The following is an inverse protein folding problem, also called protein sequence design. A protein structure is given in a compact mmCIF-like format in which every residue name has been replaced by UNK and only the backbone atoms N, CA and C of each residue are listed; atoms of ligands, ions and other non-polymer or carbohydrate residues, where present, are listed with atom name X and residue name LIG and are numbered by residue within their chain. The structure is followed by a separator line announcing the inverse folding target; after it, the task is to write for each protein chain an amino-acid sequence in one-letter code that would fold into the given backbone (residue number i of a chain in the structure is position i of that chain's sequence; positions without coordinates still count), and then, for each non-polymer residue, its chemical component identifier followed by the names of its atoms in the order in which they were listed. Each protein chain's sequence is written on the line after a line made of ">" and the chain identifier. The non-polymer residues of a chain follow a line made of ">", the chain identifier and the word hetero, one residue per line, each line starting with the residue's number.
data_IF_667386522545
#
_entry.id   IF_667386522545
#
_cell.length_a   1.000
_cell.length_b   1.000
_cell.length_c   1.000
_cell.angle_alpha   90.00
_cell.angle_beta   90.00
_cell.angle_gamma   90.00
#
_symmetry.space_group_name_H-M   'P 1'
#
loop_
_entity.id
_entity.type
_entity.pdbx_description
1 polymer ?
#
# COMPACT_ATOMS: atom_id res chain seq x y z
N UNK A 1 38.87 23.59 -35.14
CA UNK A 1 38.03 22.32 -35.47
C UNK A 1 36.24 22.83 -35.66
N UNK A 2 35.31 22.55 -36.52
CA UNK A 2 34.15 23.11 -36.81
C UNK A 2 33.37 21.64 -37.20
N UNK A 3 32.18 21.66 -36.22
CA UNK A 3 30.99 20.91 -36.86
C UNK A 3 31.31 19.44 -36.60
N UNK A 4 30.06 18.56 -36.39
CA UNK A 4 28.04 18.46 -36.19
C UNK A 4 27.99 17.94 -34.68
N UNK A 5 26.66 18.48 -35.04
CA UNK A 5 25.36 18.00 -33.37
C UNK A 5 25.12 16.36 -34.17
N UNK A 6 24.76 16.24 -32.78
CA UNK A 6 23.77 14.65 -32.80
C UNK A 6 23.22 15.04 -31.06
N UNK A 7 21.75 14.90 -31.66
CA UNK A 7 20.54 14.61 -30.55
C UNK A 7 20.71 12.95 -30.13
N UNK A 8 19.70 12.98 -29.07
CA UNK A 8 18.84 11.67 -29.25
C UNK A 8 19.27 10.47 -27.82
N UNK A 9 20.12 11.44 -26.48
CA UNK A 9 20.62 10.85 -25.92
C UNK A 9 19.69 10.41 -24.45
N UNK A 10 18.72 10.99 -24.36
CA UNK A 10 17.88 11.11 -22.80
C UNK A 10 16.63 10.43 -23.04
N UNK A 11 15.69 10.24 -24.45
CA UNK A 11 14.49 9.95 -24.58
C UNK A 11 14.68 8.51 -25.45
N UNK A 12 15.71 8.01 -25.30
CA UNK A 12 15.77 6.62 -26.42
C UNK A 12 15.52 5.33 -25.59
N UNK A 13 16.27 5.35 -24.51
CA UNK A 13 15.89 4.01 -23.47
C UNK A 13 14.99 3.46 -22.75
N UNK A 14 13.61 4.41 -22.56
CA UNK A 14 12.20 3.99 -21.95
C UNK A 14 11.13 3.58 -22.53
N UNK A 15 11.58 4.15 -24.32
CA UNK A 15 10.47 3.92 -25.30
C UNK A 15 10.60 2.04 -25.91
N UNK A 16 11.57 1.68 -25.61
CA UNK A 16 11.74 0.63 -26.46
C UNK A 16 11.80 -0.88 -25.86
N UNK A 17 11.52 -0.61 -24.38
CA UNK A 17 11.86 -2.05 -23.62
C UNK A 17 10.22 -2.68 -23.73
N UNK A 18 9.79 -3.84 -23.82
CA UNK A 18 8.89 -4.55 -23.36
C UNK A 18 9.72 -4.97 -22.22
N UNK A 19 9.27 -4.46 -20.83
CA UNK A 19 10.14 -4.07 -19.72
C UNK A 19 9.53 -5.99 -19.15
N UNK A 20 9.35 -7.21 -19.64
CA UNK A 20 9.14 -8.51 -18.85
C UNK A 20 9.84 -9.58 -19.80
N UNK A 21 10.19 -10.63 -19.21
CA UNK A 21 10.43 -11.90 -19.60
C UNK A 21 9.95 -12.54 -20.79
N UNK A 22 10.34 -12.95 -21.76
CA UNK A 22 10.01 -13.41 -23.56
C UNK A 22 8.52 -14.95 -22.37
N UNK A 23 9.94 -15.93 -21.50
CA UNK A 23 9.10 -16.90 -20.95
C UNK A 23 7.57 -16.66 -20.13
N UNK A 24 7.06 -15.60 -20.18
CA UNK A 24 6.07 -15.15 -19.79
C UNK A 24 4.33 -14.59 -21.20
N UNK A 25 5.47 -14.74 -22.15
CA UNK A 25 4.37 -14.66 -23.23
C UNK A 25 4.46 -16.46 -23.59
N UNK A 26 5.38 -16.91 -23.48
CA UNK A 26 5.71 -17.97 -24.26
C UNK A 26 4.44 -18.87 -23.52
N UNK A 27 4.03 -18.85 -21.87
CA UNK A 27 3.33 -19.66 -21.18
C UNK A 27 1.86 -18.91 -21.40
N UNK A 28 1.57 -17.94 -22.12
CA UNK A 28 0.07 -17.48 -22.84
C UNK A 28 -0.52 -18.50 -23.64
N UNK A 29 0.71 -19.18 -24.84
CA UNK A 29 0.33 -20.34 -25.47
C UNK A 29 0.53 -21.62 -25.11
N UNK A 30 0.56 -22.03 -23.91
CA UNK A 30 0.83 -23.10 -23.01
C UNK A 30 -0.21 -23.88 -22.78
N UNK A 31 -1.31 -24.01 -23.06
CA UNK A 31 -2.67 -24.47 -22.81
C UNK A 31 -2.45 -26.20 -22.91
N UNK A 32 -1.50 -26.40 -21.99
CA UNK A 32 -1.63 -28.20 -21.21
C UNK A 32 -0.61 -28.33 -20.07
N UNK A 33 -0.48 -28.85 -19.29
CA UNK A 33 0.45 -29.91 -18.11
C UNK A 33 1.93 -29.50 -18.11
N UNK A 34 2.05 -28.44 -17.91
CA UNK A 34 3.14 -27.92 -17.47
C UNK A 34 3.07 -27.61 -15.80
N UNK A 35 4.45 -28.44 -15.39
CA UNK A 35 4.82 -28.11 -13.69
C UNK A 35 5.35 -26.03 -14.00
N UNK A 36 4.06 -25.36 -13.53
CA UNK A 36 4.08 -23.17 -13.65
C UNK A 36 5.68 -23.25 -12.24
N UNK A 37 6.68 -22.88 -13.64
CA UNK A 37 7.93 -22.54 -12.69
C UNK A 37 7.29 -21.28 -11.45
N UNK A 38 8.06 -21.27 -10.72
CA UNK A 38 7.74 -20.27 -9.33
C UNK A 38 7.24 -18.77 -10.40
N UNK A 39 6.09 -18.59 -10.11
CA UNK A 39 5.38 -17.07 -10.44
C UNK A 39 6.32 -16.24 -9.29
N UNK A 40 6.64 -14.63 -10.03
CA UNK A 40 7.01 -13.57 -8.75
C UNK A 40 5.82 -13.10 -8.08
N UNK A 41 6.12 -12.43 -6.97
CA UNK A 41 5.12 -12.32 -5.66
C UNK A 41 5.12 -10.47 -5.58
N UNK A 42 4.85 -9.84 -6.74
CA UNK A 42 4.57 -8.38 -6.95
C UNK A 42 4.04 -7.42 -6.23
N UNK A 43 4.60 -7.01 -5.34
CA UNK A 43 4.50 -5.12 -4.98
C UNK A 43 2.76 -4.77 -4.87
N UNK A 44 2.50 -3.52 -4.17
CA UNK A 44 1.75 -2.64 -3.86
C UNK A 44 2.39 -1.38 -3.57
N UNK A 45 2.38 -0.14 -4.68
CA UNK A 45 3.02 0.98 -4.71
C UNK A 45 2.91 2.12 -4.26
N UNK A 46 3.73 2.47 -3.48
CA UNK A 46 3.71 4.06 -2.51
C UNK A 46 5.21 5.18 -2.96
N UNK A 47 5.00 6.42 -2.87
CA UNK A 47 5.80 7.48 -2.67
C UNK A 47 5.09 8.44 -1.17
N UNK A 48 5.42 9.91 -1.45
CA UNK A 48 4.40 10.27 0.09
C UNK A 48 4.60 12.37 0.50
N UNK A 49 3.09 13.03 0.06
CA UNK A 49 2.95 14.66 -0.17
C UNK A 49 2.23 15.73 1.26
N UNK A 50 2.29 16.21 2.25
CA UNK A 50 1.94 16.92 3.56
C UNK A 50 1.25 18.17 3.16
N UNK A 51 -0.28 18.68 4.60
CA UNK A 51 -0.73 19.08 5.77
C UNK A 51 -2.01 18.70 6.72
N UNK A 52 -2.44 19.29 7.73
CA UNK A 52 -3.86 18.83 8.61
C UNK A 52 -3.60 19.27 9.59
N UNK A 53 -4.89 19.69 11.06
CA UNK A 53 -5.54 18.91 11.34
C UNK A 53 -6.74 19.73 12.12
N UNK A 54 -7.51 18.93 13.03
CA UNK A 54 -7.90 18.30 14.55
C UNK A 54 -9.45 18.03 14.53
N UNK A 55 -9.87 17.14 15.36
CA UNK A 55 -11.30 16.76 15.85
C UNK A 55 -11.53 16.29 17.23
N UNK A 56 -12.91 16.62 18.16
CA UNK A 56 -12.52 16.38 19.71
C UNK A 56 -14.46 15.77 20.06
N UNK A 57 -14.49 14.79 21.01
CA UNK A 57 -16.01 14.79 21.69
C UNK A 57 -15.78 13.38 22.32
N UNK A 58 -17.14 13.07 23.38
CA UNK A 58 -16.84 11.57 24.09
C UNK A 58 -17.75 11.60 24.98
N UNK A 59 -18.17 9.83 25.54
CA UNK A 59 -18.32 8.94 26.84
C UNK A 59 -19.83 8.69 26.91
N UNK A 60 -20.82 7.60 27.36
CA UNK A 60 -20.41 6.68 28.10
C UNK A 60 -21.62 6.27 28.91
N UNK A 61 -22.42 4.43 29.11
CA UNK A 61 -22.60 3.50 29.69
C UNK A 61 -23.21 2.46 29.12
N UNK A 62 -23.91 1.39 30.03
CA UNK A 62 -23.52 0.24 30.30
C UNK A 62 -24.47 -0.66 30.07
N UNK A 63 -24.57 -2.10 29.48
CA UNK A 63 -24.46 -3.69 30.03
C UNK A 63 -26.04 -3.59 30.92
N UNK A 64 -26.26 -4.98 29.77
CA UNK A 64 -27.72 -6.33 30.88
C UNK A 64 -27.28 -7.22 30.22
N UNK A 65 -27.31 -8.55 30.26
CA UNK A 65 -26.81 -10.20 30.15
C UNK A 65 -27.64 -11.03 29.28
N UNK A 66 -27.39 -11.91 28.27
CA UNK A 66 -27.60 -12.67 27.61
C UNK A 66 -26.54 -12.74 26.02
N UNK A 67 -26.03 -14.15 25.64
CA UNK A 67 -26.20 -15.64 26.02
C UNK A 67 -25.17 -16.48 25.41
N UNK A 68 -24.95 -17.82 25.79
CA UNK A 68 -23.75 -18.47 25.33
C UNK A 68 -23.75 -19.40 24.36
N UNK A 69 -25.10 -20.38 24.26
CA UNK A 69 -25.55 -21.85 23.65
C UNK A 69 -25.00 -22.15 22.17
N UNK A 70 -25.28 -21.54 21.14
CA UNK A 70 -25.76 -22.32 19.88
C UNK A 70 -25.11 -22.13 18.65
N UNK A 71 -23.82 -21.90 18.54
CA UNK A 71 -22.95 -22.00 17.79
C UNK A 71 -21.58 -22.88 16.89
N UNK A 72 -22.28 -23.89 16.60
CA UNK A 72 -20.51 -25.16 16.49
C UNK A 72 -19.31 -24.44 16.15
N UNK A 73 -18.99 -23.29 14.89
CA UNK A 73 -18.10 -22.68 14.32
C UNK A 73 -17.55 -21.89 14.97
N UNK A 74 -18.23 -21.31 16.18
CA UNK A 74 -17.40 -19.79 17.30
C UNK A 74 -17.05 -20.66 18.13
N UNK A 75 -16.98 -22.04 18.02
CA UNK A 75 -15.83 -22.78 19.32
C UNK A 75 -14.68 -21.85 19.66
N UNK A 76 -14.07 -21.41 18.87
CA UNK A 76 -12.94 -20.03 18.77
C UNK A 76 -13.37 -19.03 20.18
N UNK A 77 -14.60 -18.69 19.97
CA UNK A 77 -14.97 -17.70 20.88
C UNK A 77 -15.27 -18.60 22.52
N UNK A 78 -15.22 -19.50 22.51
CA UNK A 78 -15.61 -20.45 23.75
C UNK A 78 -14.27 -20.51 24.39
N UNK A 79 -13.19 -19.48 24.48
CA UNK A 79 -12.15 -19.54 25.58
C UNK A 79 -11.84 -18.18 25.50
N UNK A 80 -12.17 -17.56 25.94
CA UNK A 80 -11.69 -15.58 26.50
C UNK A 80 -12.25 -16.15 28.11
N UNK A 81 -11.05 -16.12 28.52
CA UNK A 81 -11.14 -16.46 30.14
C UNK A 81 -11.54 -15.18 30.42
N UNK A 82 -12.50 -15.07 31.89
CA UNK A 82 -13.48 -14.35 32.53
C UNK A 82 -13.11 -13.18 32.73
N UNK A 83 -11.39 -13.26 33.24
CA UNK A 83 -10.04 -11.71 33.42
C UNK A 83 -10.58 -10.85 32.09
N UNK A 84 -10.69 -11.61 31.01
CA UNK A 84 -10.74 -10.58 29.76
C UNK A 84 -11.93 -10.12 29.49
N UNK A 85 -13.23 -11.02 29.29
CA UNK A 85 -14.01 -10.20 29.31
C UNK A 85 -14.74 -9.01 30.23
N UNK A 86 -14.17 -9.43 31.34
CA UNK A 86 -14.70 -8.37 32.41
C UNK A 86 -13.36 -7.31 32.45
N UNK A 87 -12.65 -6.87 31.71
CA UNK A 87 -11.90 -5.75 31.23
C UNK A 87 -12.93 -4.63 30.26
N UNK A 88 -12.03 -3.26 30.81
CA UNK A 88 -13.16 -2.05 30.51
C UNK A 88 -13.02 -1.97 29.33
N UNK A 89 -12.39 -2.64 28.31
CA UNK A 89 -12.35 -2.44 26.83
C UNK A 89 -13.19 -3.67 26.49
N UNK A 90 -13.13 -5.02 26.80
CA UNK A 90 -13.94 -5.36 26.71
C UNK A 90 -15.33 -5.00 26.56
N UNK A 91 -16.16 -4.56 27.83
CA UNK A 91 -16.79 -3.96 28.38
C UNK A 91 -17.39 -3.22 27.79
N UNK A 92 -16.60 -1.93 27.40
CA UNK A 92 -16.62 -0.60 26.30
C UNK A 92 -17.18 -1.06 24.90
N UNK A 93 -16.66 -2.46 24.37
CA UNK A 93 -16.77 -2.70 23.11
C UNK A 93 -18.60 -3.27 23.08
N UNK A 94 -18.83 -4.52 24.14
CA UNK A 94 -19.63 -4.74 23.98
C UNK A 94 -20.62 -3.64 24.56
N UNK A 95 -20.99 -3.01 25.64
CA UNK A 95 -22.05 -1.60 25.27
C UNK A 95 -22.22 -0.65 24.27
N UNK A 96 -20.62 -0.79 23.45
CA UNK A 96 -20.68 -0.14 21.74
C UNK A 96 -21.79 -0.47 20.75
N UNK A 97 -21.28 -2.21 21.12
CA UNK A 97 -22.13 -3.31 20.06
C UNK A 97 -23.75 -2.91 20.11
N UNK A 98 -24.06 -3.32 21.44
CA UNK A 98 -25.49 -3.44 21.73
C UNK A 98 -26.67 -1.68 21.77
N UNK A 99 -25.38 -0.84 21.80
CA UNK A 99 -26.43 0.32 21.32
C UNK A 99 -26.19 0.55 19.56
N UNK A 100 -25.30 0.33 19.34
CA UNK A 100 -25.56 -0.08 17.60
C UNK A 100 -26.60 -0.82 16.86
N UNK A 101 -26.87 -2.42 17.85
CA UNK A 101 -28.23 -3.19 17.45
C UNK A 101 -29.74 -2.48 17.62
N UNK A 102 -29.49 -1.76 19.35
CA UNK A 102 -30.52 -0.66 19.43
C UNK A 102 -30.79 0.53 17.95
N UNK A 103 -29.91 1.16 17.86
CA UNK A 103 -29.60 1.83 17.11
C UNK A 103 -30.65 1.70 15.28
N UNK A 104 -30.31 0.78 15.23
CA UNK A 104 -30.82 0.21 13.99
C UNK A 104 -31.71 -0.57 13.78
N UNK A 105 -32.39 -1.01 15.14
CA UNK A 105 -33.75 -1.68 14.73
C UNK A 105 -33.40 -3.02 14.62
N UNK A 106 -32.31 -3.68 14.92
CA UNK A 106 -32.07 -4.93 14.94
C UNK A 106 -32.12 -5.77 15.76
N UNK A 107 -33.03 -6.87 15.89
CA UNK A 107 -33.21 -7.88 17.30
C UNK A 107 -32.20 -7.83 17.97
N UNK A 108 -32.24 -8.17 19.33
CA UNK A 108 -31.03 -8.70 19.77
C UNK A 108 -31.01 -10.03 19.43
N UNK A 109 -31.51 -10.93 18.76
CA UNK A 109 -31.58 -12.32 18.19
C UNK A 109 -32.13 -12.60 17.01
N UNK A 110 -31.11 -13.75 16.05
CA UNK A 110 -31.27 -13.54 14.86
C UNK A 110 -31.11 -15.01 14.70
N UNK A 111 -32.53 -14.99 13.80
CA UNK A 111 -33.04 -16.37 13.01
C UNK A 111 -31.90 -16.66 11.94
N UNK A 112 -31.15 -17.32 11.75
CA UNK A 112 -30.65 -17.89 10.54
C UNK A 112 -30.76 -18.48 9.36
N UNK A 113 -32.28 -17.88 9.01
CA UNK A 113 -33.07 -18.49 8.17
C UNK A 113 -33.35 -17.56 6.68
N UNK A 114 -32.45 -16.36 7.29
CA UNK A 114 -32.95 -15.40 6.19
C UNK A 114 -31.38 -14.39 5.81
N UNK A 115 -30.84 -13.84 4.60
CA UNK A 115 -29.65 -13.38 4.52
C UNK A 115 -29.93 -11.52 5.02
N UNK A 116 -29.93 -11.53 5.93
CA UNK A 116 -29.77 -10.29 6.91
C UNK A 116 -28.41 -9.85 6.96
N UNK A 117 -28.13 -8.63 7.27
CA UNK A 117 -26.83 -7.95 7.96
C UNK A 117 -27.08 -7.90 9.18
N UNK A 118 -27.40 -9.02 9.77
CA UNK A 118 -27.80 -8.50 11.17
C UNK A 118 -26.89 -8.86 12.29
N UNK A 119 -25.57 -8.82 12.19
CA UNK A 119 -24.15 -8.94 12.82
C UNK A 119 -22.85 -7.95 12.28
N UNK A 120 -22.61 -8.10 13.94
CA UNK A 120 -21.35 -6.91 13.67
C UNK A 120 -20.49 -7.66 14.13
N UNK A 121 -19.27 -7.72 13.31
CA UNK A 121 -18.09 -8.52 13.52
C UNK A 121 -17.04 -7.46 14.09
N UNK A 122 -16.63 -7.72 14.99
CA UNK A 122 -15.47 -6.64 15.38
C UNK A 122 -14.25 -7.56 15.79
N UNK A 123 -12.80 -7.31 15.23
CA UNK A 123 -11.90 -7.86 15.07
C UNK A 123 -10.19 -6.87 15.27
N UNK A 124 -9.17 -7.44 16.10
CA UNK A 124 -8.27 -6.24 15.59
C UNK A 124 -8.14 -4.77 16.02
N UNK A 125 -8.25 -4.87 17.49
CA UNK A 125 -8.78 -3.22 18.56
C UNK A 125 -7.43 -2.63 18.59
N UNK A 126 -7.28 -1.37 17.77
CA UNK A 126 -6.19 -0.56 17.03
C UNK A 126 -6.58 0.38 18.41
N UNK A 127 -4.80 0.83 18.94
CA UNK A 127 -4.63 2.39 19.84
C UNK A 127 -3.76 3.58 18.73
N UNK A 128 -4.57 4.39 19.06
CA UNK A 128 -3.69 5.62 18.08
C UNK A 128 -2.65 6.37 19.47
N UNK A 129 -0.87 6.19 18.53
CA UNK A 129 -0.48 6.56 19.31
C UNK A 129 0.25 7.79 18.10
N UNK A 130 1.48 8.58 18.51
CA UNK A 130 1.79 9.49 17.72
C UNK A 130 2.95 8.91 17.01
N UNK A 131 2.78 8.87 16.08
CA UNK A 131 3.65 8.30 15.10
C UNK A 131 5.11 8.98 14.69
N UNK A 132 6.42 8.81 14.95
CA UNK A 132 7.49 9.28 14.64
C UNK A 132 7.73 9.39 13.16
N UNK A 133 7.97 10.15 12.23
CA UNK A 133 7.96 10.58 10.49
C UNK A 133 8.82 11.20 10.58
N UNK A 134 9.86 10.63 10.06
CA UNK A 134 11.27 11.10 8.91
C UNK A 134 10.67 12.34 7.94
N UNK A 135 9.70 12.30 7.15
CA UNK A 135 9.63 13.36 6.36
C UNK A 135 8.89 14.79 7.17
N UNK A 136 8.01 14.40 8.01
CA UNK A 136 7.57 15.70 9.37
C UNK A 136 8.94 15.90 9.93
N UNK A 137 9.26 15.57 10.20
CA UNK A 137 10.49 15.97 10.94
C UNK A 137 11.92 16.63 10.42
N UNK A 138 11.76 16.34 8.94
CA UNK A 138 11.99 16.93 7.85
C UNK A 138 11.56 18.66 7.20
N UNK A 139 10.54 18.91 7.89
CA UNK A 139 9.68 19.69 7.71
C UNK A 139 8.81 19.50 6.81
N UNK A 140 9.25 18.79 5.41
CA UNK A 140 8.70 18.47 4.50
C UNK A 140 6.79 18.06 4.47
N UNK A 141 6.50 18.39 3.03
CA UNK A 141 5.13 17.97 3.01
C UNK A 141 5.41 16.50 2.85
N UNK A 142 4.80 15.44 3.05
CA UNK A 142 4.32 14.17 3.24
C UNK A 142 2.46 13.35 3.54
N UNK A 143 1.56 13.34 2.23
CA UNK A 143 0.46 13.02 1.78
C UNK A 143 -0.35 12.16 0.50
N UNK A 144 -0.48 12.06 0.39
CA UNK A 144 -1.20 10.65 0.11
C UNK A 144 -2.85 10.35 -1.21
N UNK A 145 -2.42 9.80 -2.36
CA UNK A 145 -3.71 9.79 -3.54
C UNK A 145 -3.90 8.47 -3.90
N UNK A 146 -4.51 7.67 -2.95
CA UNK A 146 -5.45 6.42 -2.30
C UNK A 146 -6.89 6.15 -2.86
N UNK A 147 -7.20 4.77 -2.49
CA UNK A 147 -8.64 4.50 -3.08
C UNK A 147 -8.35 3.84 -1.33
N UNK A 148 -7.84 2.82 -0.89
CA UNK A 148 -7.89 2.51 0.43
C UNK A 148 -7.84 2.89 1.97
N UNK A 149 -9.16 3.02 2.64
CA UNK A 149 -9.17 3.45 4.03
C UNK A 149 -7.92 3.29 5.08
N UNK A 150 -7.27 2.19 4.85
CA UNK A 150 -5.83 1.95 5.53
C UNK A 150 -4.66 2.72 5.86
N UNK A 151 -4.82 3.07 4.30
CA UNK A 151 -3.82 3.82 3.58
C UNK A 151 -3.92 5.22 4.01
N UNK A 152 -4.93 5.92 3.74
CA UNK A 152 -6.05 6.98 3.63
C UNK A 152 -5.99 7.59 5.61
N UNK A 153 -6.14 6.20 6.11
CA UNK A 153 -5.98 6.03 7.74
C UNK A 153 -4.58 6.70 8.46
N UNK A 154 -3.67 6.19 7.86
CA UNK A 154 -2.61 5.84 8.53
C UNK A 154 -1.88 7.46 7.54
N UNK A 155 -2.44 7.87 6.48
CA UNK A 155 -2.00 9.15 6.22
C UNK A 155 -2.60 10.47 7.32
N UNK A 156 -3.78 10.17 7.53
CA UNK A 156 -4.25 10.80 8.74
C UNK A 156 -3.87 11.01 10.11
N UNK A 157 -3.45 9.67 10.60
CA UNK A 157 -2.33 9.79 11.59
C UNK A 157 -1.18 10.45 11.72
N UNK A 158 -0.05 10.48 10.49
CA UNK A 158 0.95 11.13 10.20
C UNK A 158 0.56 12.37 10.39
N UNK A 159 -0.44 12.77 10.15
CA UNK A 159 -1.35 14.29 9.97
C UNK A 159 -0.72 14.59 8.65
N UNK A 160 -1.19 13.91 7.54
CA UNK A 160 -0.73 13.77 6.01
C UNK A 160 -1.69 13.96 5.35
N UNK A 161 -1.80 14.78 4.07
CA UNK A 161 -2.99 15.10 3.40
C UNK A 161 -3.52 13.89 2.58
N UNK A 162 -4.87 13.31 2.39
CA UNK A 162 -5.79 12.42 1.71
C UNK A 162 -6.23 13.70 0.60
N UNK A 163 -5.57 12.29 -0.81
CA UNK A 163 -6.27 12.72 -1.89
C UNK A 163 -6.82 12.25 -2.83
N UNK A 164 -8.14 11.91 -2.65
CA UNK A 164 -8.89 10.71 -3.16
C UNK A 164 -10.32 11.67 -4.26
N UNK A 165 -10.64 10.38 -5.26
CA UNK A 165 -11.84 10.68 -6.15
C UNK A 165 -12.68 9.22 -5.62
N UNK A 166 -14.04 9.17 -6.28
CA UNK A 166 -14.51 8.23 -5.99
C UNK A 166 -14.43 7.07 -7.33
N UNK A 167 -13.30 7.44 -8.40
CA UNK A 167 -12.91 6.21 -9.21
C UNK A 167 -11.87 5.67 -8.66
N UNK A 168 -11.26 6.39 -7.24
CA UNK A 168 -10.18 5.65 -6.94
C UNK A 168 -10.72 4.22 -5.92
N UNK A 169 -11.18 3.04 -6.41
CA UNK A 169 -11.42 2.19 -5.78
C UNK A 169 -10.09 1.24 -4.99
N UNK A 170 -10.31 0.64 -4.39
CA UNK A 170 -9.32 -0.48 -3.13
C UNK A 170 -8.55 -1.76 -4.51
N UNK A 171 -9.28 -1.85 -5.57
CA UNK A 171 -9.92 -3.14 -6.29
C UNK A 171 -9.30 -2.91 -8.08
N UNK A 172 -8.96 -4.15 -8.21
CA UNK A 172 -8.35 -3.99 -9.59
C UNK A 172 -8.89 -3.10 -11.34
N UNK A 173 -9.72 -2.75 -10.52
CA UNK A 173 -10.38 -1.99 -12.24
C UNK A 173 -10.39 -0.15 -11.65
N UNK A 174 -9.64 0.09 -10.25
CA UNK A 174 -9.38 1.40 -10.04
C UNK A 174 -9.15 2.51 -11.15
N UNK A 175 -9.19 3.60 -11.31
CA UNK A 175 -8.72 4.67 -12.24
C UNK A 175 -7.37 5.07 -11.66
N UNK A 176 -6.49 3.89 -12.38
CA UNK A 176 -5.14 4.70 -12.53
C UNK A 176 -4.59 5.77 -12.69
N UNK A 177 -4.78 6.12 -13.83
CA UNK A 177 -4.52 7.47 -15.14
C UNK A 177 -4.83 8.94 -14.38
N UNK A 178 -6.14 8.49 -13.56
CA UNK A 178 -6.38 9.66 -13.02
C UNK A 178 -6.13 9.78 -11.86
N UNK A 179 -5.72 8.84 -11.28
CA UNK A 179 -4.61 9.07 -9.92
C UNK A 179 -3.04 9.58 -10.32
N UNK A 180 -2.49 9.32 -11.12
CA UNK A 180 -1.71 9.79 -12.06
C UNK A 180 -1.45 11.18 -12.65
N UNK A 181 -3.00 12.01 -12.70
CA UNK A 181 -3.08 13.49 -12.89
C UNK A 181 -2.98 14.24 -11.60
N UNK A 182 -3.74 13.46 -10.39
CA UNK A 182 -3.63 13.88 -9.23
C UNK A 182 -2.41 13.93 -8.33
N UNK A 183 -1.52 12.84 -9.07
CA UNK A 183 0.08 12.91 -8.19
C UNK A 183 0.91 13.82 -9.57
N UNK A 184 0.50 14.47 -10.63
CA UNK A 184 0.93 15.72 -11.18
C UNK A 184 0.48 16.68 -10.94
N UNK A 185 -1.03 17.10 -9.80
CA UNK A 185 -1.59 18.14 -10.02
C UNK A 185 -0.82 18.52 -8.32
N UNK A 186 -0.93 17.34 -7.37
CA UNK A 186 0.00 17.66 -6.31
C UNK A 186 1.23 17.86 -6.14
N UNK A 187 2.17 17.57 -7.07
CA UNK A 187 3.43 18.10 -7.28
C UNK A 187 3.62 19.42 -7.30
N UNK A 188 2.88 20.55 -7.30
CA UNK A 188 3.09 21.55 -7.47
C UNK A 188 2.62 22.71 -6.15
N UNK A 189 2.42 21.96 -5.49
CA UNK A 189 2.00 22.68 -4.01
C UNK A 189 2.67 21.53 -2.59
N UNK A 190 3.25 20.54 -2.87
CA UNK A 190 3.64 19.59 -1.90
C UNK A 190 4.90 19.18 -2.42
N UNK A 191 5.88 18.23 -1.64
CA UNK A 191 7.24 17.53 -1.51
C UNK A 191 7.27 16.47 -2.40
N UNK A 192 6.84 15.20 -2.30
CA UNK A 192 7.13 14.18 -2.65
C UNK A 192 5.43 13.35 -2.46
N UNK A 193 5.75 12.18 -3.15
CA UNK A 193 3.76 11.69 -3.59
C UNK A 193 3.12 10.53 -3.22
N UNK A 194 2.03 10.18 -2.25
CA UNK A 194 1.67 8.45 -1.80
C UNK A 194 0.62 8.26 -2.83
N UNK A 195 1.06 7.95 -4.40
CA UNK A 195 0.24 7.39 -5.04
C UNK A 195 0.62 5.97 -4.80
N UNK A 196 -0.66 5.39 -4.39
CA UNK A 196 -1.57 4.25 -3.86
C UNK A 196 -2.41 3.20 -4.64
N UNK A 197 -2.40 1.80 -5.42
CA UNK A 197 -2.29 1.25 -6.17
C UNK A 197 -2.34 -0.07 -5.82
N UNK A 198 -3.22 -0.83 -4.98
CA UNK A 198 -3.66 -1.96 -4.25
C UNK A 198 -4.08 -3.44 -5.28
N UNK A 199 -4.66 -3.14 -5.94
CA UNK A 199 -5.43 -3.91 -7.16
C UNK A 199 -4.40 -5.02 -7.46
N UNK A 200 -2.64 -4.73 -6.90
CA UNK A 200 -1.98 -6.13 -7.50
C UNK A 200 -2.57 -7.04 -6.33
N UNK A 201 -2.21 -6.70 -4.86
CA UNK A 201 -2.86 -7.42 -4.12
C UNK A 201 -4.01 -8.57 -4.33
N UNK A 202 -4.46 -7.74 -4.04
CA UNK A 202 -5.89 -8.31 -4.53
C UNK A 202 -6.27 -9.36 -5.45
N UNK A 203 -5.57 -9.09 -6.79
CA UNK A 203 -5.44 -10.25 -7.74
C UNK A 203 -4.30 -11.31 -7.21
N UNK A 204 -3.68 -11.06 -6.28
CA UNK A 204 -2.71 -12.69 -5.53
C UNK A 204 -3.96 -12.78 -4.55
N UNK A 205 -4.87 -12.27 -3.76
CA UNK A 205 -5.73 -12.87 -2.56
C UNK A 205 -6.43 -13.91 -3.13
N UNK A 206 -7.18 -12.93 -4.79
CA UNK A 206 -7.57 -14.10 -5.41
C UNK A 206 -6.94 -15.17 -6.45
N UNK A 207 -6.10 -15.35 -6.31
CA UNK A 207 -5.05 -16.36 -6.99
C UNK A 207 -5.41 -16.28 -8.65
N UNK A 208 -5.53 -14.96 -9.47
CA UNK A 208 -5.27 -14.38 -10.36
C UNK A 208 -3.52 -13.84 -10.44
N UNK A 209 -2.77 -14.74 -11.15
CA UNK A 209 -1.39 -14.09 -11.50
C UNK A 209 -1.75 -13.40 -13.06
N UNK A 210 -2.83 -13.82 -13.82
CA UNK A 210 -3.21 -12.81 -15.19
C UNK A 210 -3.35 -11.64 -14.79
N UNK A 211 -4.53 -11.53 -14.15
CA UNK A 211 -5.19 -10.43 -13.80
C UNK A 211 -3.78 -9.48 -13.49
N UNK A 212 -3.06 -9.99 -12.16
CA UNK A 212 -2.01 -9.23 -11.62
C UNK A 212 -1.51 -8.90 -13.10
N UNK A 213 -0.86 -9.38 -13.54
CA UNK A 213 0.08 -9.10 -14.80
C UNK A 213 -0.34 -8.07 -15.86
N UNK A 214 -1.76 -8.10 -16.31
CA UNK A 214 -2.50 -6.91 -16.89
C UNK A 214 -2.52 -5.59 -16.34
N UNK A 215 -2.68 -5.72 -15.06
CA UNK A 215 -2.94 -4.36 -13.78
C UNK A 215 -1.01 -3.88 -13.91
N UNK A 216 -0.19 -4.79 -13.32
CA UNK A 216 0.95 -3.71 -13.68
C UNK A 216 1.34 -3.74 -15.06
N UNK A 217 1.44 -4.23 -15.99
CA UNK A 217 1.26 -3.96 -17.28
C UNK A 217 0.40 -2.20 -17.39
N UNK A 218 -0.93 -2.10 -17.17
CA UNK A 218 -1.36 -0.87 -17.18
C UNK A 218 -1.13 0.30 -16.23
N UNK A 219 -0.15 0.07 -14.86
CA UNK A 219 0.36 0.53 -14.07
C UNK A 219 1.63 1.37 -15.12
N UNK A 220 2.22 0.15 -15.53
CA UNK A 220 3.84 1.01 -16.48
C UNK A 220 3.39 1.55 -17.31
N UNK A 221 2.26 1.17 -18.14
CA UNK A 221 1.54 2.72 -18.83
C UNK A 221 1.37 3.51 -18.63
N UNK A 222 0.79 3.95 -17.31
CA UNK A 222 0.07 4.85 -16.81
C UNK A 222 1.20 5.53 -15.70
N UNK A 223 2.01 5.33 -15.71
CA UNK A 223 3.16 5.95 -14.98
C UNK A 223 3.76 6.63 -16.13
N UNK A 224 3.69 6.57 -17.28
CA UNK A 224 4.67 7.26 -17.99
C UNK A 224 4.56 8.77 -18.17
N UNK A 225 3.44 9.65 -17.90
CA UNK A 225 3.43 11.18 -17.57
C UNK A 225 4.58 11.89 -16.21
N UNK A 226 4.71 10.59 -15.28
CA UNK A 226 5.52 11.12 -14.16
C UNK A 226 7.08 10.63 -14.53
N UNK A 227 7.54 10.65 -15.88
CA UNK A 227 8.82 10.82 -16.52
C UNK A 227 9.53 11.56 -16.43
N UNK A 228 9.48 12.58 -15.50
CA UNK A 228 10.24 13.99 -15.59
C UNK A 228 11.50 13.95 -15.53
N UNK A 229 12.23 15.31 -16.07
CA UNK A 229 13.99 14.94 -15.45
C UNK A 229 13.81 15.85 -14.11
N UNK A 230 12.68 16.72 -13.70
CA UNK A 230 12.80 17.18 -12.31
C UNK A 230 12.09 16.27 -11.33
N UNK A 231 11.65 14.82 -11.65
CA UNK A 231 10.83 14.81 -10.91
C UNK A 231 12.11 13.41 -10.31
N UNK A 232 12.23 13.32 -9.12
CA UNK A 232 12.65 11.84 -8.00
C UNK A 232 11.90 11.34 -7.98
N UNK A 233 11.75 9.71 -8.43
CA UNK A 233 10.92 8.31 -8.26
C UNK A 233 11.28 7.40 -7.48
N UNK A 234 10.54 6.76 -6.59
CA UNK A 234 10.67 6.01 -5.68
C UNK A 234 9.84 4.84 -6.19
N UNK A 235 10.08 3.49 -6.82
CA UNK A 235 9.13 2.11 -7.11
C UNK A 235 9.08 0.46 -6.28
N UNK A 236 8.89 0.50 -5.49
CA UNK A 236 8.75 -0.62 -4.71
C UNK A 236 7.08 -0.58 -4.48
N UNK A 237 6.65 -2.39 -3.16
CA UNK A 237 6.01 -2.62 -3.01
C UNK A 237 6.19 -2.27 -1.49
N UNK A 238 4.94 -2.35 -0.22
CA UNK A 238 5.01 -2.37 1.14
C UNK A 238 5.14 -3.95 1.75
N UNK A 239 4.44 -4.72 0.91
CA UNK A 239 4.69 -6.34 1.28
C UNK A 239 4.56 -7.08 -0.09
N UNK A 240 5.07 -8.10 -0.03
CA UNK A 240 5.13 -9.24 -0.76
C UNK A 240 3.58 -10.52 -1.06
N UNK A 241 2.90 -10.55 -1.69
CA UNK A 241 2.00 -11.14 -2.22
C UNK A 241 1.78 -12.40 -2.84
N UNK A 242 1.84 -13.65 -2.36
CA UNK A 242 2.44 -14.80 -3.62
C UNK A 242 0.79 -15.17 -3.78
N UNK A 243 0.68 -15.02 -5.84
CA UNK A 243 -0.70 -15.41 -6.13
C UNK A 243 -0.70 -17.29 -5.93
N UNK A 244 0.63 -17.97 -5.38
CA UNK A 244 -0.01 -19.38 -5.75
C UNK A 244 -0.39 -19.69 -4.46
N UNK A 245 -0.28 -19.01 -3.45
CA UNK A 245 -1.18 -18.92 -1.95
C UNK A 245 -2.19 -18.48 -1.73
N UNK A 246 -1.93 -16.77 -2.14
CA UNK A 246 -2.83 -16.01 -1.46
C UNK A 246 -2.89 -15.19 -0.31
N UNK A 247 -1.44 -15.09 -0.05
CA UNK A 247 -0.88 -14.37 1.08
C UNK A 247 0.16 -13.81 1.21
N UNK A 248 0.47 -13.17 2.42
CA UNK A 248 1.72 -12.07 2.04
C UNK A 248 2.64 -12.83 2.67
N UNK A 249 3.70 -12.70 2.05
CA UNK A 249 5.10 -13.22 2.54
C UNK A 249 6.16 -12.71 2.74
N UNK A 250 7.27 -12.93 3.92
CA UNK A 250 8.51 -12.71 3.76
C UNK A 250 9.60 -12.15 2.81
N UNK A 251 9.44 -12.11 1.60
CA UNK A 251 10.26 -12.51 0.89
C UNK A 251 10.97 -10.96 -0.23
N UNK A 252 11.44 -10.61 -0.10
CA UNK A 252 12.11 -9.13 -0.09
C UNK A 252 11.83 -8.54 -1.52
N UNK A 253 11.36 -7.10 -1.97
CA UNK A 253 10.58 -6.79 -2.56
C UNK A 253 11.40 -6.34 -3.59
N UNK A 254 11.36 -5.94 -5.22
CA UNK A 254 12.22 -5.37 -5.90
C UNK A 254 11.82 -3.55 -5.67
N UNK A 255 12.75 -2.89 -5.75
CA UNK A 255 12.92 -1.36 -5.56
C UNK A 255 13.61 -1.17 -6.39
N UNK A 256 13.07 0.36 -6.98
CA UNK A 256 13.80 1.22 -8.08
C UNK A 256 13.94 2.53 -7.44
N UNK A 257 15.04 3.81 -7.45
CA UNK A 257 15.17 5.00 -7.57
C UNK A 257 15.52 5.53 -9.05
N UNK A 258 14.50 6.97 -9.41
CA UNK A 258 15.15 7.26 -10.18
C UNK A 258 15.53 8.73 -10.13
N UNK A 259 16.33 8.98 -10.28
CA UNK A 259 16.44 10.76 -10.38
C UNK A 259 17.60 11.25 -11.30
N UNK A 260 17.45 12.03 -11.80
CA UNK A 260 18.11 12.96 -13.05
C UNK A 260 20.11 13.38 -12.50
N UNK A 261 20.02 12.85 -11.38
CA UNK A 261 21.34 13.02 -10.48
C UNK A 261 22.11 11.89 -10.15
N UNK A 262 20.91 11.01 -10.43
CA UNK A 262 21.31 9.59 -9.57
C UNK A 262 22.91 9.12 -10.32
N UNK A 263 23.31 7.67 -9.36
CA UNK A 263 24.04 6.59 -9.60
C UNK A 263 23.21 5.75 -10.52
N UNK A 264 23.73 5.35 -11.91
CA UNK A 264 22.93 4.44 -12.27
C UNK A 264 23.79 3.08 -12.47
N UNK A 265 22.91 2.07 -12.42
CA UNK A 265 23.87 0.72 -12.49
C UNK A 265 23.54 -0.10 -13.60
N UNK A 266 23.97 -0.98 -13.55
CA UNK A 266 23.97 -2.55 -14.70
C UNK A 266 22.37 -2.92 -15.47
N UNK A 267 21.21 -2.45 -14.35
CA UNK A 267 20.04 -3.17 -13.93
C UNK A 267 19.40 -1.98 -15.29
N UNK A 268 18.51 -3.26 -16.06
CA UNK A 268 17.71 -2.77 -18.02
C UNK A 268 16.49 -3.19 -17.34
N UNK A 269 16.11 -3.87 -16.57
CA UNK A 269 14.85 -3.84 -16.51
C UNK A 269 13.87 -4.20 -15.14
N UNK A 270 12.57 -3.90 -14.22
CA UNK A 270 12.46 -4.38 -12.82
C UNK A 270 11.38 -5.03 -13.28
N UNK A 271 12.58 -6.03 -12.07
CA UNK A 271 11.06 -7.16 -11.63
C UNK A 271 12.40 -7.97 -10.35
N UNK A 272 12.14 -9.23 -9.96
CA UNK A 272 12.63 -9.80 -8.45
C UNK A 272 13.97 -10.30 -8.81
N UNK A 273 14.37 -10.98 -10.05
CA UNK A 273 15.71 -11.44 -10.40
C UNK A 273 16.46 -10.26 -10.61
N UNK A 274 16.05 -9.30 -11.21
CA UNK A 274 16.36 -8.20 -11.80
C UNK A 274 17.34 -7.36 -10.52
N UNK A 275 16.09 -6.48 -9.75
CA UNK A 275 16.83 -6.06 -8.43
C UNK A 275 17.33 -6.58 -7.70
N UNK A 276 17.42 -7.67 -7.41
CA UNK A 276 18.70 -8.61 -6.66
C UNK A 276 20.07 -8.16 -6.92
N UNK A 277 20.22 -7.51 -8.28
CA UNK A 277 21.44 -7.44 -8.93
C UNK A 277 21.65 -5.78 -8.99
N UNK A 278 21.00 -4.85 -8.42
CA UNK A 278 20.60 -3.16 -8.25
C UNK A 278 22.02 -2.68 -7.30
N UNK A 279 22.48 -1.66 -7.94
CA UNK A 279 23.15 -1.26 -6.80
C UNK A 279 22.66 -0.51 -5.44
N UNK A 280 21.42 -0.74 -5.28
CA UNK A 280 20.63 -0.16 -4.02
C UNK A 280 21.20 -1.16 -3.12
N UNK A 281 21.34 -3.03 -3.99
CA UNK A 281 21.39 -4.36 -3.02
C UNK A 281 20.03 -4.66 -1.97
N UNK A 282 20.20 -4.81 -0.72
CA UNK A 282 19.22 -5.03 0.10
C UNK A 282 19.01 -4.31 1.19
N UNK A 283 18.34 -3.80 1.13
CA UNK A 283 18.17 -2.79 2.22
C UNK A 283 15.94 -2.74 2.70
N UNK A 284 16.02 -2.15 3.61
CA UNK A 284 14.94 -1.80 4.33
C UNK A 284 13.86 -0.52 3.72
N UNK A 285 12.99 -0.56 4.16
CA UNK A 285 11.88 0.21 3.93
C UNK A 285 12.17 1.78 4.37
N UNK A 286 13.14 2.21 5.62
CA UNK A 286 13.05 3.22 5.96
C UNK A 286 14.43 3.87 5.60
N UNK A 287 15.38 2.51 4.74
CA UNK A 287 16.63 2.98 4.43
C UNK A 287 16.65 3.46 2.91
N UNK A 288 14.82 2.78 2.67
CA UNK A 288 14.51 3.26 1.09
C UNK A 288 13.98 4.56 0.90
N UNK A 289 13.39 4.88 1.84
CA UNK A 289 12.76 6.38 1.92
C UNK A 289 13.90 7.16 2.30
N UNK A 290 14.80 7.08 3.07
CA UNK A 290 16.29 8.11 3.38
C UNK A 290 16.85 8.57 2.63
N UNK A 291 16.85 7.10 1.31
CA UNK A 291 17.67 6.87 -0.06
C UNK A 291 17.02 7.76 -0.97
N UNK A 292 15.78 8.41 -1.00
CA UNK A 292 14.51 8.80 -1.88
C UNK A 292 14.91 10.04 -1.22
N UNK A 293 14.76 10.35 -0.30
CA UNK A 293 14.81 12.10 0.21
C UNK A 293 16.67 12.31 0.10
N UNK A 294 17.31 11.58 0.07
CA UNK A 294 19.09 12.00 -0.38
C UNK A 294 18.99 12.73 -1.77
N UNK A 295 18.05 11.62 -2.42
CA UNK A 295 18.25 12.31 -4.13
C UNK A 295 17.31 13.25 -4.43
N UNK A 296 16.52 13.55 -3.08
CA UNK A 296 15.80 14.92 -3.55
C UNK A 296 16.69 15.91 -2.61
N UNK A 297 17.84 15.71 -2.39
CA UNK A 297 18.61 16.48 -1.45
C UNK A 297 18.23 17.51 -0.31
N UNK A 298 17.57 16.66 0.39
CA UNK A 298 16.75 17.59 1.53
C UNK A 298 17.24 16.84 2.92
N UNK A 299 17.65 15.83 2.83
CA UNK A 299 18.70 15.20 3.80
C UNK A 299 19.80 15.79 4.12
N UNK A 300 20.23 17.22 4.96
CA UNK A 300 20.80 17.70 5.11
C UNK A 300 22.04 17.08 6.52
N UNK A 301 23.26 16.46 6.37
CA UNK A 301 24.00 16.57 7.03
C UNK A 301 23.25 15.13 8.54
N UNK A 302 22.05 14.56 8.60
CA UNK A 302 21.49 13.50 9.02
C UNK A 302 22.89 12.60 9.75
N UNK A 303 22.92 12.27 10.70
CA UNK A 303 23.87 11.59 11.45
C UNK A 303 23.13 9.92 11.42
N UNK A 304 23.64 8.55 10.66
CA UNK A 304 22.97 7.67 11.16
C UNK A 304 22.71 6.95 11.98
N UNK A 305 22.79 7.39 13.30
CA UNK A 305 22.05 7.27 14.55
C UNK A 305 20.75 7.52 14.66
N UNK A 306 20.32 9.28 13.48
CA UNK A 306 18.67 10.08 13.71
C UNK A 306 18.18 9.21 13.19
N UNK A 307 18.36 8.68 11.92
CA UNK A 307 17.38 7.78 11.10
C UNK A 307 16.60 6.40 11.50
N UNK A 308 17.18 5.98 12.74
CA UNK A 308 16.77 4.47 13.10
C UNK A 308 15.54 4.83 14.12
N UNK A 309 15.08 5.83 14.57
CA UNK A 309 13.87 6.20 15.01
C UNK A 309 12.44 6.64 14.28
N UNK A 310 12.74 6.66 13.23
CA UNK A 310 11.56 7.13 12.53
C UNK A 310 11.19 5.59 11.24
N UNK A 311 9.69 5.83 11.35
CA UNK A 311 9.38 4.47 10.17
C UNK A 311 8.68 4.78 8.76
#
# INVERSE_FOLDING_TARGET
>A
MRFSTITQSTISAVKRTNWWPQACRDAQDAKRDVQVPLLPSLITTVISFCRSRPASGSLRQSIASSDQTSYPYLKWLNGVSDAYAASPLAQGTTGMLRAAYAYCGLPAFVSLSMAGSDGIICRSPGTVSALPSLVNHLGLKAAVVAGEETILGLANLLGYQTLRDDRFSSLPDTDIDTKVEYTLKALREYDLVFLHIKGPDICSHDLDPVGKMKLIERIDRSLSPLLDEEIVIGITGDHSTDSNSGRHTGDPLPALISSSHGRVDGVTRFGERECAQGGLGRITATAFLATLLDQMNVMHNLRSNEVRFYF
#
